data_IF_131644191983
#
_entry.id   IF_131644191983
#
_cell.length_a   1.000
_cell.length_b   1.000
_cell.length_c   1.000
_cell.angle_alpha   90.00
_cell.angle_beta   90.00
_cell.angle_gamma   90.00
#
_symmetry.space_group_name_H-M   'P 1'
#
loop_
_entity.id
_entity.type
_entity.pdbx_description
1 polymer ?
#
# COMPACT_ATOMS: atom_id res chain seq x y z
N UNK A 1 -26.37 13.39 17.72
CA UNK A 1 -24.50 12.60 18.33
C UNK A 1 -24.64 11.62 17.41
N UNK A 2 -23.87 11.00 16.67
CA UNK A 2 -23.65 9.45 16.19
C UNK A 2 -22.98 9.07 17.23
N UNK A 3 -23.48 7.85 17.82
CA UNK A 3 -22.57 6.69 18.36
C UNK A 3 -21.47 6.06 17.56
N UNK A 4 -20.45 6.57 18.25
CA UNK A 4 -19.02 6.01 17.71
C UNK A 4 -19.61 4.24 17.09
N UNK A 5 -19.19 4.10 16.07
CA UNK A 5 -18.93 2.34 15.34
C UNK A 5 -18.20 1.50 16.56
N UNK A 6 -18.49 0.23 16.56
CA UNK A 6 -17.85 -0.23 17.16
C UNK A 6 -16.24 -0.43 16.61
N UNK A 7 -15.05 -0.77 17.95
CA UNK A 7 -13.94 -0.87 17.66
C UNK A 7 -13.63 -2.59 16.99
N UNK A 8 -13.33 -2.92 15.62
CA UNK A 8 -13.22 -4.19 15.23
C UNK A 8 -11.34 -4.84 14.47
N UNK A 9 -10.89 -3.30 15.03
CA UNK A 9 -9.00 -3.62 14.87
C UNK A 9 -9.10 -4.41 16.54
N UNK A 10 -7.54 -5.80 15.60
CA UNK A 10 -7.04 -6.23 16.88
C UNK A 10 -6.88 -5.70 17.31
N UNK A 11 -6.48 -6.42 19.04
CA UNK A 11 -5.50 -5.81 20.20
C UNK A 11 -4.06 -5.16 19.57
N UNK A 12 -3.17 -6.30 18.86
CA UNK A 12 -2.24 -6.06 17.94
C UNK A 12 -1.93 -4.91 17.22
N UNK A 13 -3.03 -4.12 16.06
CA UNK A 13 -3.14 -3.05 15.48
C UNK A 13 -3.56 -1.86 16.12
N UNK A 14 -4.75 -1.89 17.22
CA UNK A 14 -4.63 -0.89 18.41
C UNK A 14 -3.12 -0.75 18.98
N UNK A 15 -2.18 -1.54 19.63
CA UNK A 15 -1.38 -1.14 20.51
C UNK A 15 -0.55 -0.25 19.54
N UNK A 16 0.11 -1.02 17.85
CA UNK A 16 0.72 0.08 17.40
C UNK A 16 -0.06 1.34 16.57
N UNK A 17 -1.22 1.64 16.83
CA UNK A 17 -1.83 3.06 16.39
C UNK A 17 -1.44 3.76 17.34
N UNK A 18 -1.87 3.51 18.89
CA UNK A 18 -1.30 4.22 20.50
C UNK A 18 -0.31 4.48 20.24
N UNK A 19 1.08 3.59 19.63
CA UNK A 19 2.57 3.62 19.95
C UNK A 19 2.86 4.69 18.85
N UNK A 20 2.32 5.27 17.51
CA UNK A 20 2.13 5.59 16.93
C UNK A 20 1.83 7.09 17.02
N UNK A 21 0.80 7.05 17.83
CA UNK A 21 0.06 8.60 17.84
C UNK A 21 0.50 9.35 19.26
N UNK A 22 2.13 8.45 19.78
CA UNK A 22 2.65 8.93 21.46
C UNK A 22 4.13 9.14 20.61
N UNK A 23 4.44 9.28 19.74
CA UNK A 23 5.32 9.38 18.64
C UNK A 23 5.48 10.92 18.23
N UNK A 24 6.74 11.75 18.57
CA UNK A 24 6.75 13.00 18.38
C UNK A 24 6.20 13.40 16.83
N UNK A 25 5.91 14.78 16.85
CA UNK A 25 5.81 15.61 15.35
C UNK A 25 6.89 15.33 15.13
N UNK A 26 6.94 15.11 13.40
CA UNK A 26 8.30 15.28 12.88
C UNK A 26 8.57 16.95 12.08
N UNK A 27 9.90 17.21 12.67
CA UNK A 27 10.02 18.63 12.16
C UNK A 27 9.23 18.78 10.49
N UNK A 28 8.89 19.93 10.11
CA UNK A 28 8.31 20.28 9.11
C UNK A 28 9.63 20.09 8.04
N UNK A 29 9.38 19.92 7.02
CA UNK A 29 10.56 20.01 5.54
C UNK A 29 10.68 21.20 5.15
N UNK A 30 12.32 21.48 5.28
CA UNK A 30 12.76 22.46 4.99
C UNK A 30 12.72 22.63 3.56
N UNK A 31 11.41 23.73 2.79
CA UNK A 31 10.90 23.95 1.56
C UNK A 31 11.27 25.32 1.38
N UNK A 32 11.40 25.99 0.12
CA UNK A 32 11.35 27.59 -0.08
C UNK A 32 10.75 28.11 0.32
N UNK A 33 10.78 29.33 0.17
CA UNK A 33 10.24 30.58 0.85
C UNK A 33 9.27 30.59 -0.57
N UNK A 34 9.53 30.55 -1.66
CA UNK A 34 8.50 30.42 -2.88
C UNK A 34 8.09 29.33 -3.20
N UNK A 35 7.68 27.92 -2.38
CA UNK A 35 7.38 26.83 -2.90
C UNK A 35 5.72 26.81 -2.92
N UNK A 36 5.16 26.52 -3.88
CA UNK A 36 4.14 26.66 -4.33
C UNK A 36 3.45 25.39 -3.35
N UNK A 37 2.43 25.51 -3.25
CA UNK A 37 1.21 24.18 -2.62
C UNK A 37 0.68 23.67 -3.65
N UNK A 38 1.13 21.98 -3.96
CA UNK A 38 0.96 21.49 -4.83
C UNK A 38 0.06 20.18 -4.03
N UNK A 39 -1.16 19.60 -4.83
CA UNK A 39 -2.14 19.00 -4.52
C UNK A 39 -1.29 17.21 -4.17
N UNK A 40 -1.85 16.76 -2.98
CA UNK A 40 -0.56 15.36 -2.74
C UNK A 40 -0.36 14.17 -4.10
N UNK A 41 -1.52 14.58 -4.68
CA UNK A 41 -1.81 13.77 -5.52
C UNK A 41 -0.79 13.76 -6.75
N UNK A 42 -0.31 15.03 -7.11
CA UNK A 42 0.43 14.98 -7.69
C UNK A 42 2.23 14.79 -7.34
N UNK A 43 2.31 14.27 -6.02
CA UNK A 43 3.47 13.91 -5.23
C UNK A 43 3.17 12.31 -5.40
N UNK A 44 1.80 11.51 -5.73
CA UNK A 44 1.29 10.90 -5.65
C UNK A 44 1.76 9.86 -7.27
N UNK A 45 3.05 10.12 -8.01
CA UNK A 45 3.44 9.99 -8.93
C UNK A 45 2.65 9.08 -10.16
N UNK A 46 1.64 9.58 -10.93
CA UNK A 46 0.91 8.98 -11.64
C UNK A 46 0.77 7.51 -11.75
N UNK A 47 -0.66 7.33 -11.14
CA UNK A 47 -0.91 6.03 -10.48
C UNK A 47 -0.80 4.48 -11.35
N UNK A 48 0.82 4.03 -11.17
CA UNK A 48 0.83 2.74 -11.66
C UNK A 48 -0.34 1.78 -11.44
N UNK A 49 -1.03 1.61 -12.08
CA UNK A 49 -2.55 1.31 -12.41
C UNK A 49 -1.83 -0.62 -12.05
N UNK A 50 -1.75 -1.01 -10.46
CA UNK A 50 -1.92 -2.55 -10.25
C UNK A 50 -2.27 -3.24 -11.05
N UNK A 51 -1.59 -4.24 -12.18
CA UNK A 51 -2.58 -4.81 -12.65
C UNK A 51 -2.35 -6.22 -12.21
N UNK A 52 -3.92 -6.80 -12.06
CA UNK A 52 -4.37 -7.85 -11.49
C UNK A 52 -3.93 -8.83 -12.18
N UNK A 53 -2.89 -10.03 -12.43
CA UNK A 53 -2.82 -11.17 -13.16
C UNK A 53 -3.32 -12.73 -12.46
N UNK A 54 -4.34 -13.39 -13.43
CA UNK A 54 -4.29 -14.70 -12.76
C UNK A 54 -3.24 -15.68 -12.98
N UNK A 55 -2.63 -15.87 -11.88
CA UNK A 55 -1.81 -17.70 -11.98
C UNK A 55 -2.02 -18.46 -11.36
N UNK A 56 -1.35 -19.74 -11.90
CA UNK A 56 -0.99 -20.86 -10.88
C UNK A 56 0.62 -20.47 -10.09
N UNK A 57 0.45 -21.89 -8.89
CA UNK A 57 1.40 -21.97 -8.70
C UNK A 57 1.87 -23.75 -8.80
N UNK A 58 3.49 -23.40 -9.38
CA UNK A 58 3.47 -24.88 -9.95
C UNK A 58 5.53 -25.09 -9.20
N UNK A 59 5.38 -25.96 -8.59
CA UNK A 59 6.72 -26.15 -8.34
C UNK A 59 7.29 -24.87 -7.36
N UNK A 60 7.10 -24.50 -6.76
CA UNK A 60 6.92 -23.13 -6.14
C UNK A 60 7.22 -21.90 -6.53
N UNK A 61 6.77 -22.03 -8.11
CA UNK A 61 7.05 -21.42 -9.39
C UNK A 61 5.35 -20.56 -9.45
N UNK A 62 5.36 -18.83 -9.36
CA UNK A 62 4.18 -18.26 -10.39
C UNK A 62 4.02 -17.82 -11.58
N UNK A 63 3.46 -18.82 -12.20
CA UNK A 63 3.07 -18.57 -13.68
C UNK A 63 1.83 -17.88 -13.87
N UNK A 64 2.14 -17.05 -14.55
CA UNK A 64 1.08 -16.21 -15.29
C UNK A 64 0.02 -17.10 -15.89
N UNK A 65 -1.32 -17.10 -16.04
CA UNK A 65 -2.33 -18.10 -16.95
C UNK A 65 -2.01 -17.47 -18.44
N UNK A 66 -2.16 -16.26 -18.58
CA UNK A 66 -2.04 -15.62 -19.67
C UNK A 66 -0.28 -15.22 -20.25
N UNK A 67 -0.03 -15.98 -21.58
CA UNK A 67 1.43 -16.32 -22.09
C UNK A 67 1.86 -14.71 -22.39
N UNK A 68 1.12 -13.79 -22.64
CA UNK A 68 1.16 -12.24 -23.91
C UNK A 68 2.16 -11.70 -22.09
N UNK A 69 0.98 -11.99 -21.27
CA UNK A 69 1.61 -11.44 -19.89
C UNK A 69 3.47 -11.52 -20.08
N UNK A 70 3.80 -10.42 -19.88
CA UNK A 70 5.79 -10.29 -19.65
C UNK A 70 5.77 -8.97 -18.19
N UNK A 71 6.28 -9.37 -17.26
CA UNK A 71 6.97 -8.82 -16.29
C UNK A 71 8.39 -8.63 -16.38
N UNK A 72 9.09 -7.38 -15.87
CA UNK A 72 10.08 -7.06 -16.27
C UNK A 72 10.77 -7.89 -14.93
N UNK A 73 11.99 -8.45 -15.58
CA UNK A 73 12.92 -9.03 -14.49
C UNK A 73 13.11 -8.51 -12.74
N UNK A 74 13.09 -8.87 -11.89
CA UNK A 74 12.98 -7.86 -10.53
C UNK A 74 11.63 -7.07 -10.43
N UNK A 75 10.47 -7.13 -11.45
CA UNK A 75 9.13 -6.66 -10.52
C UNK A 75 8.54 -7.13 -9.47
N UNK A 76 8.30 -5.77 -8.43
CA UNK A 76 7.62 -6.26 -7.56
C UNK A 76 6.49 -6.65 -7.51
N UNK A 77 5.72 -7.71 -6.94
CA UNK A 77 4.61 -8.75 -7.27
C UNK A 77 3.96 -8.85 -5.91
N UNK A 78 2.50 -8.52 -5.69
CA UNK A 78 2.10 -8.87 -4.34
C UNK A 78 1.55 -10.11 -4.85
N UNK A 79 1.48 -11.23 -4.09
CA UNK A 79 0.78 -12.84 -4.37
C UNK A 79 -0.58 -12.92 -3.57
N UNK A 80 -1.82 -12.65 -4.08
CA UNK A 80 -3.07 -12.65 -3.13
C UNK A 80 -3.89 -14.34 -3.46
N UNK A 81 -3.28 -15.30 -2.92
CA UNK A 81 -4.52 -16.47 -2.56
C UNK A 81 -5.06 -15.88 -1.64
N UNK A 82 -6.78 -16.69 -2.51
CA UNK A 82 -8.10 -17.01 -1.59
C UNK A 82 -7.83 -18.18 -0.94
N UNK A 83 -8.24 -18.05 0.37
CA UNK A 83 -8.28 -19.62 1.08
C UNK A 83 -9.35 -20.24 0.19
N UNK A 84 -9.11 -22.15 0.44
CA UNK A 84 -10.31 -22.80 0.21
C UNK A 84 -11.45 -22.94 0.55
#
# INVERSE_FOLDING_TARGET
MTSPSPEYRSTRRHALDEQVAAEPPLAPPDLPLDAAPVPVESHLAALRRPIAVAGVVEDGLVRPLDPAVKLPEHARVIIVATPD
#
